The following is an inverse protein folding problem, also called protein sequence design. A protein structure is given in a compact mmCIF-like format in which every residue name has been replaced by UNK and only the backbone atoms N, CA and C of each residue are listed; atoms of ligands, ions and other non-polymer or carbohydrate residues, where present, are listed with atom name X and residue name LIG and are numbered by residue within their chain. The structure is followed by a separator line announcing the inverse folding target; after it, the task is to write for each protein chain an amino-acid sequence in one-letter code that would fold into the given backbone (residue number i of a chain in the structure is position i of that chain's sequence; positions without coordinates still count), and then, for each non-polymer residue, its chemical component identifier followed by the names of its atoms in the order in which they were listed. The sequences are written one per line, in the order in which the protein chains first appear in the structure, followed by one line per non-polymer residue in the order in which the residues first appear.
data_IF_992048943268
#
_entry.id   IF_992048943268
#
_cell.length_a   1.000
_cell.length_b   1.000
_cell.length_c   1.000
_cell.angle_alpha   90.00
_cell.angle_beta   90.00
_cell.angle_gamma   90.00
#
_symmetry.space_group_name_H-M   'P 1'
#
loop_
_entity.id
_entity.type
_entity.pdbx_description
1 polymer ?
#
# COMPACT_ATOMS: atom_id res chain seq x y z
N UNK A 1 38.58 -20.81 -0.86
CA UNK A 1 37.72 -20.75 0.06
C UNK A 1 37.12 -19.74 -0.41
N UNK A 2 36.89 -18.33 0.30
CA UNK A 2 36.14 -17.36 0.10
C UNK A 2 35.44 -17.32 -1.05
N UNK A 3 35.95 -17.61 -2.16
CA UNK A 3 35.35 -17.60 -3.29
C UNK A 3 33.96 -18.57 -3.91
N UNK A 4 33.81 -19.64 -2.83
CA UNK A 4 32.79 -20.52 -2.98
C UNK A 4 31.86 -20.02 -2.34
N UNK A 5 32.04 -19.29 -1.17
CA UNK A 5 30.75 -18.74 -0.26
C UNK A 5 29.85 -17.80 -0.88
N UNK A 6 30.56 -16.81 -1.73
CA UNK A 6 29.60 -15.84 -2.69
C UNK A 6 28.76 -16.78 -3.87
N UNK A 7 29.41 -18.08 -4.40
CA UNK A 7 28.89 -18.64 -5.67
C UNK A 7 27.39 -19.77 -4.91
N UNK A 8 27.59 -19.82 -3.59
CA UNK A 8 26.24 -20.57 -2.48
C UNK A 8 25.46 -19.23 -2.56
N UNK A 9 26.12 -18.04 -2.00
CA UNK A 9 25.14 -17.17 -1.44
C UNK A 9 24.04 -16.61 -2.99
N UNK A 10 25.16 -16.62 -4.04
CA UNK A 10 24.17 -15.75 -4.93
C UNK A 10 23.33 -17.41 -5.71
N UNK A 11 23.23 -18.67 -5.25
CA UNK A 11 21.86 -18.91 -5.55
C UNK A 11 21.13 -19.36 -4.54
N UNK A 12 21.29 -19.05 -3.18
CA UNK A 12 20.12 -18.46 -2.32
C UNK A 12 19.49 -17.09 -2.78
N UNK A 13 20.28 -16.55 -3.34
CA UNK A 13 19.35 -15.09 -3.43
C UNK A 13 18.63 -15.42 -4.77
N UNK A 14 19.08 -16.07 -6.25
CA UNK A 14 18.41 -16.38 -7.18
C UNK A 14 17.15 -17.05 -7.40
N UNK A 15 17.05 -18.09 -6.12
CA UNK A 15 15.76 -18.71 -5.50
C UNK A 15 14.79 -17.64 -4.99
N UNK A 16 14.68 -16.41 -4.09
CA UNK A 16 13.99 -16.10 -3.77
C UNK A 16 13.39 -15.15 -4.40
N UNK A 17 14.21 -14.66 -6.02
CA UNK A 17 13.29 -14.14 -6.87
C UNK A 17 12.75 -14.34 -7.34
N UNK A 18 12.18 -15.69 -7.85
CA UNK A 18 11.36 -16.24 -8.32
C UNK A 18 9.69 -16.31 -7.62
N UNK A 19 10.41 -16.48 -5.63
CA UNK A 19 9.07 -16.45 -5.13
C UNK A 19 8.43 -15.06 -4.71
N UNK A 20 9.33 -13.84 -5.26
CA UNK A 20 8.72 -12.59 -4.83
C UNK A 20 8.08 -12.01 -6.10
N UNK A 21 8.15 -12.45 -7.47
CA UNK A 21 7.47 -12.30 -8.66
C UNK A 21 6.05 -12.94 -8.29
N UNK A 22 5.97 -14.57 -7.50
CA UNK A 22 4.75 -14.81 -7.61
C UNK A 22 3.85 -14.32 -6.56
N UNK A 23 4.72 -14.41 -5.58
CA UNK A 23 3.53 -13.78 -4.01
C UNK A 23 3.08 -11.98 -5.11
N UNK A 24 3.98 -11.51 -5.63
CA UNK A 24 2.96 -10.10 -5.87
C UNK A 24 2.32 -10.43 -7.28
N UNK A 25 1.76 -11.39 -7.53
CA UNK A 25 0.17 -11.56 -8.04
C UNK A 25 -1.49 -12.09 -7.63
N UNK A 26 -1.36 -11.85 -6.09
CA UNK A 26 -2.80 -11.66 -5.39
C UNK A 26 -3.08 -10.49 -4.92
N UNK A 27 -2.35 -8.89 -5.22
CA UNK A 27 -2.78 -8.16 -3.76
C UNK A 27 -3.33 -7.10 -4.39
N UNK A 28 -4.60 -7.22 -5.72
CA UNK A 28 -5.62 -6.33 -5.71
C UNK A 28 -6.68 -7.00 -6.33
N UNK A 29 -7.64 -6.63 -4.84
CA UNK A 29 -8.95 -6.50 -4.69
C UNK A 29 -9.44 -6.52 -4.19
N UNK A 30 -9.92 -5.48 -2.69
CA UNK A 30 -11.25 -5.72 -1.69
C UNK A 30 -11.10 -5.28 -0.84
N UNK A 31 -11.42 -3.40 -1.23
CA UNK A 31 -11.72 -2.26 -0.11
C UNK A 31 -12.46 -0.98 -1.13
N UNK A 32 -13.74 -0.99 -0.70
CA UNK A 32 -14.56 0.01 -1.01
C UNK A 32 -16.52 -0.38 -1.13
N UNK A 33 -16.70 -0.14 0.04
CA UNK A 33 -17.77 0.14 0.41
C UNK A 33 -18.17 -0.09 2.18
N UNK A 34 -19.12 0.51 3.36
CA UNK A 34 -19.32 1.93 2.78
C UNK A 34 -19.57 2.45 4.08
N UNK A 35 -19.59 3.24 4.72
CA UNK A 35 -19.62 4.23 6.10
C UNK A 35 -19.75 5.80 5.73
N UNK A 36 -21.27 6.21 5.66
CA UNK A 36 -22.04 7.37 6.14
C UNK A 36 -23.77 6.97 6.19
N UNK A 37 -24.08 6.62 7.85
CA UNK A 37 -25.20 7.61 8.28
C UNK A 37 -26.06 8.08 7.98
N UNK A 38 -27.42 7.63 8.59
CA UNK A 38 -28.06 8.59 8.75
C UNK A 38 -28.89 8.49 10.11
N UNK A 39 -28.79 8.59 11.59
CA UNK A 39 -29.90 7.95 12.31
C UNK A 39 -31.17 9.49 12.33
N UNK A 40 -32.56 8.39 12.53
CA UNK A 40 -33.65 8.97 12.29
C UNK A 40 -34.89 8.92 13.25
N UNK A 41 -34.16 9.22 14.27
CA UNK A 41 -35.65 9.72 15.30
C UNK A 41 -36.50 11.28 15.55
N UNK A 42 -37.22 11.52 14.96
CA UNK A 42 -37.63 13.11 14.96
C UNK A 42 -38.08 13.59 16.56
N UNK A 43 -37.76 14.96 17.01
CA UNK A 43 -38.03 16.08 17.51
C UNK A 43 -39.35 16.85 16.16
N UNK A 44 -40.53 16.70 16.76
CA UNK A 44 -41.72 17.65 15.69
C UNK A 44 -41.95 18.62 16.60
N UNK A 45 -42.13 20.11 16.05
CA UNK A 45 -42.80 21.22 16.43
C UNK A 45 -44.39 21.36 16.95
N UNK A 46 -44.73 22.68 17.80
CA UNK A 46 -45.22 23.31 18.60
C UNK A 46 -46.44 23.61 17.66
N UNK A 47 -47.87 24.24 18.61
CA UNK A 47 -48.63 24.88 18.54
C UNK A 47 -50.09 24.64 18.86
N UNK A 48 -50.78 25.36 19.67
CA UNK A 48 -52.21 26.18 20.04
C UNK A 48 -53.22 24.96 19.58
N UNK A 49 -54.53 24.68 20.63
CA UNK A 49 -55.35 25.80 20.63
C UNK A 49 -56.20 25.84 21.98
N UNK A 50 -57.29 26.71 22.32
CA UNK A 50 -58.26 26.78 23.18
C UNK A 50 -58.81 25.83 23.05
N UNK A 51 -60.30 25.54 23.66
CA UNK A 51 -60.68 26.14 24.87
C UNK A 51 -61.33 25.16 26.01
N UNK A 52 -62.70 25.12 26.90
CA UNK A 52 -63.73 26.27 27.55
C UNK A 52 -63.82 25.90 28.75
N UNK A 53 -63.88 27.63 29.70
CA UNK A 53 -65.02 27.27 30.78
C UNK A 53 -64.94 26.03 31.72
N UNK A 54 -65.21 26.54 33.30
CA UNK A 54 -66.23 27.96 33.84
C UNK A 54 -66.04 28.58 34.54
N UNK A 55 -66.27 29.84 34.94
CA UNK A 55 -66.25 30.97 36.49
C UNK A 55 -66.40 30.24 37.53
N UNK A 56 -66.33 30.62 38.35
CA UNK A 56 -66.45 31.22 39.27
C UNK A 56 -66.13 32.47 40.35
N UNK A 57 -66.48 33.69 40.30
CA UNK A 57 -66.16 34.80 40.96
C UNK A 57 -65.92 34.71 42.28
N UNK A 58 -64.83 35.59 42.45
CA UNK A 58 -64.46 36.51 43.76
C UNK A 58 -63.58 37.48 43.62
N UNK A 59 -63.57 38.57 44.32
CA UNK A 59 -62.64 39.78 43.86
C UNK A 59 -61.32 40.29 45.04
N UNK A 60 -60.11 39.87 44.32
CA UNK A 60 -59.06 40.12 45.04
C UNK A 60 -58.32 41.88 44.03
N UNK A 61 -58.07 42.60 44.72
CA UNK A 61 -57.04 43.52 44.04
C UNK A 61 -55.60 43.10 44.08
N UNK A 62 -54.67 42.68 43.85
CA UNK A 62 -53.12 42.17 43.92
C UNK A 62 -53.02 43.41 44.19
N UNK A 63 -52.39 43.40 45.53
CA UNK A 63 -51.37 44.26 46.35
C UNK A 63 -50.42 43.20 46.18
N UNK A 64 -49.66 43.13 45.11
CA UNK A 64 -48.34 42.39 45.14
C UNK A 64 -47.58 42.78 46.99
N UNK A 65 -47.38 41.92 47.56
CA UNK A 65 -46.47 42.23 49.15
C UNK A 65 -44.98 42.79 48.90
N UNK A 66 -44.80 43.53 49.29
CA UNK A 66 -42.84 43.75 49.55
C UNK A 66 -42.47 42.71 49.72
N UNK A 67 -42.73 41.60 50.62
CA UNK A 67 -42.46 40.53 50.84
C UNK A 67 -41.87 39.44 49.62
N UNK A 68 -42.86 39.19 48.93
CA UNK A 68 -43.24 38.83 47.60
C UNK A 68 -41.59 39.38 46.50
N UNK A 69 -41.74 40.66 46.60
CA UNK A 69 -40.52 41.26 45.82
C UNK A 69 -39.44 41.25 46.20
N UNK A 70 -39.34 40.72 47.49
CA UNK A 70 -37.97 40.62 48.35
C UNK A 70 -37.47 39.32 48.52
N UNK A 71 -38.74 38.25 48.19
CA UNK A 71 -37.99 36.87 48.13
C UNK A 71 -37.97 36.35 46.51
N UNK A 72 -38.28 37.43 45.66
CA UNK A 72 -38.00 37.26 44.25
C UNK A 72 -36.65 37.69 43.77
N UNK A 73 -36.57 38.89 44.69
CA UNK A 73 -34.79 39.47 43.99
C UNK A 73 -33.90 38.96 44.88
N UNK A 74 -34.62 37.99 46.18
CA UNK A 74 -33.36 37.14 46.33
C UNK A 74 -32.94 36.09 45.83
N UNK A 75 -33.99 35.69 45.27
CA UNK A 75 -33.89 34.25 44.23
C UNK A 75 -33.19 34.23 43.22
N UNK A 76 -33.08 36.15 42.13
CA UNK A 76 -32.54 36.50 41.16
C UNK A 76 -31.04 36.86 41.57
N UNK A 77 -30.68 36.78 43.11
CA UNK A 77 -29.41 37.17 43.35
C UNK A 77 -28.77 35.46 43.59
N UNK A 78 -29.44 34.92 44.04
CA UNK A 78 -28.94 33.33 44.44
C UNK A 78 -28.39 32.95 42.91
N UNK A 79 -29.17 32.97 41.25
CA UNK A 79 -29.23 32.20 40.34
C UNK A 79 -28.33 33.26 39.61
N UNK A 80 -28.10 34.00 39.72
CA UNK A 80 -26.90 35.28 38.75
C UNK A 80 -25.48 34.60 39.80
N UNK A 81 -25.52 34.76 41.21
CA UNK A 81 -24.33 33.95 41.75
C UNK A 81 -23.77 33.01 41.33
N UNK A 82 -24.90 31.85 40.96
CA UNK A 82 -24.55 30.58 40.35
C UNK A 82 -24.23 30.74 39.05
N UNK A 83 -24.68 31.15 38.08
CA UNK A 83 -24.48 31.51 36.66
C UNK A 83 -23.20 32.03 36.69
N UNK A 84 -22.80 33.08 37.55
CA UNK A 84 -21.40 33.44 37.82
C UNK A 84 -20.41 32.98 38.21
N UNK A 85 -20.86 31.54 38.77
CA UNK A 85 -20.06 30.23 38.88
C UNK A 85 -19.45 29.54 37.87
N UNK A 86 -20.61 29.10 37.13
CA UNK A 86 -20.87 28.48 35.86
C UNK A 86 -19.93 28.70 34.62
N UNK A 87 -20.41 30.49 34.82
CA UNK A 87 -19.29 31.00 33.74
C UNK A 87 -17.85 30.98 33.72
N UNK A 88 -17.20 31.27 35.11
CA UNK A 88 -15.94 30.94 35.66
C UNK A 88 -15.47 29.42 35.11
N UNK A 89 -16.20 28.11 35.77
CA UNK A 89 -15.90 27.07 35.62
C UNK A 89 -15.81 26.84 34.02
N UNK A 90 -16.44 26.98 33.10
CA UNK A 90 -15.96 27.45 31.41
C UNK A 90 -15.13 28.06 31.11
N UNK A 91 -15.20 28.96 31.80
CA UNK A 91 -13.87 29.92 31.18
C UNK A 91 -12.57 29.02 31.52
N UNK A 92 -12.69 28.79 32.36
CA UNK A 92 -11.07 27.65 32.62
C UNK A 92 -10.89 26.26 31.77
N UNK A 93 -12.39 25.39 31.73
CA UNK A 93 -12.03 24.74 30.99
C UNK A 93 -12.10 24.51 29.51
N UNK A 94 -12.52 25.99 29.02
CA UNK A 94 -12.37 26.32 27.77
C UNK A 94 -10.73 26.97 27.72
N UNK A 95 -9.88 27.52 28.41
CA UNK A 95 -8.56 27.59 28.85
C UNK A 95 -7.52 26.14 28.59
N UNK A 96 -8.15 25.54 29.57
CA UNK A 96 -7.87 24.09 29.46
C UNK A 96 -7.66 23.30 28.25
N UNK A 97 -8.75 23.03 27.53
CA UNK A 97 -9.28 22.26 26.50
C UNK A 97 -8.17 22.92 25.21
N UNK A 98 -8.59 24.82 24.81
CA UNK A 98 -7.66 25.07 24.27
C UNK A 98 -5.43 24.76 24.43
N UNK A 99 -5.67 24.98 25.49
CA UNK A 99 -3.84 23.92 25.79
C UNK A 99 -4.02 22.76 25.17
N UNK A 100 -4.58 21.63 25.58
CA UNK A 100 -4.89 20.23 25.02
C UNK A 100 -4.43 20.35 23.87
N UNK A 101 -5.40 21.29 23.37
CA UNK A 101 -5.37 20.95 21.24
C UNK A 101 -3.87 21.95 20.87
N UNK A 102 -3.59 23.10 21.64
CA UNK A 102 -2.38 23.06 20.73
C UNK A 102 -1.40 22.20 20.67
N UNK A 103 -0.96 21.35 21.99
CA UNK A 103 -0.13 20.05 22.69
C UNK A 103 -0.69 19.02 21.16
N UNK A 104 -2.07 18.82 21.40
CA UNK A 104 -2.30 17.69 19.94
C UNK A 104 -1.83 18.17 18.75
N UNK A 105 -1.94 19.87 18.71
CA UNK A 105 -1.37 20.18 16.94
C UNK A 105 0.31 19.32 16.98
N UNK A 106 0.97 19.85 17.70
CA UNK A 106 2.29 20.07 17.35
C UNK A 106 2.77 18.05 17.48
N UNK A 107 2.14 17.57 18.53
CA UNK A 107 2.22 16.15 18.43
C UNK A 107 2.01 15.05 16.90
N UNK A 108 0.73 16.18 16.25
CA UNK A 108 0.41 16.08 14.60
C UNK A 108 1.49 16.58 13.51
N UNK A 109 2.00 17.50 13.72
CA UNK A 109 3.31 18.21 13.06
C UNK A 109 4.27 16.97 13.25
N UNK A 110 4.95 16.59 14.59
CA UNK A 110 5.80 15.59 14.29
C UNK A 110 5.93 14.30 13.71
N UNK A 111 4.58 14.31 13.99
CA UNK A 111 3.72 12.35 13.50
C UNK A 111 3.91 12.52 12.24
N UNK A 112 3.66 13.66 11.41
CA UNK A 112 3.54 13.85 10.02
C UNK A 112 4.94 13.86 9.33
N UNK A 113 5.82 14.49 9.90
CA UNK A 113 7.35 15.33 9.65
C UNK A 113 7.98 13.24 9.93
N UNK A 114 8.01 12.47 10.73
CA UNK A 114 8.09 10.95 11.27
C UNK A 114 7.73 10.17 10.22
N UNK A 115 6.23 10.28 9.46
CA UNK A 115 6.14 9.85 8.54
C UNK A 115 6.62 9.72 7.02
N UNK A 116 7.17 11.39 6.92
CA UNK A 116 7.29 11.10 5.64
C UNK A 116 9.19 10.81 5.10
N UNK A 117 9.45 10.89 6.85
CA UNK A 117 11.14 10.23 6.71
C UNK A 117 11.15 8.61 6.46
N UNK A 118 10.48 8.02 7.28
CA UNK A 118 10.26 6.66 7.18
C UNK A 118 9.80 6.50 5.75
N UNK A 119 8.55 7.09 5.21
CA UNK A 119 8.64 7.00 3.65
C UNK A 119 9.23 7.10 2.94
N UNK A 120 10.26 8.08 2.73
CA UNK A 120 11.02 8.18 1.84
C UNK A 120 12.37 7.08 2.22
N UNK A 121 12.81 6.65 3.45
CA UNK A 121 13.88 5.83 3.59
C UNK A 121 13.35 4.27 2.82
N UNK A 122 12.30 4.07 3.47
CA UNK A 122 11.66 3.10 2.48
C UNK A 122 11.68 3.00 0.93
N UNK A 123 11.58 3.87 0.06
CA UNK A 123 11.71 4.01 -0.80
C UNK A 123 12.74 4.20 -1.64
N UNK A 124 13.64 4.62 -0.92
CA UNK A 124 15.42 4.34 -0.93
C UNK A 124 15.70 2.71 -0.47
N UNK A 125 15.48 2.29 0.45
CA UNK A 125 15.95 0.75 0.65
C UNK A 125 15.08 -0.04 -0.61
N UNK A 126 14.18 0.09 -0.83
CA UNK A 126 13.39 -0.73 -2.19
C UNK A 126 14.20 -0.35 -4.03
N UNK A 127 14.10 0.98 -3.77
CA UNK A 127 15.19 1.00 -5.16
C UNK A 127 16.82 0.48 -5.53
N UNK A 128 17.51 0.40 -4.06
CA UNK A 128 18.55 -0.20 -3.93
C UNK A 128 18.45 -1.73 -3.78
N UNK A 129 17.32 -2.60 -3.27
CA UNK A 129 17.30 -4.03 -3.35
C UNK A 129 16.77 -4.23 -4.80
N UNK A 130 16.09 -2.88 -5.44
CA UNK A 130 15.70 -3.66 -7.13
C UNK A 130 16.99 -3.27 -7.99
N UNK A 131 17.68 -2.88 -7.45
CA UNK A 131 19.27 -2.60 -8.08
C UNK A 131 19.88 -3.77 -8.06
N UNK A 132 20.09 -4.66 -6.79
CA UNK A 132 20.79 -5.75 -7.01
C UNK A 132 20.49 -6.99 -7.66
N UNK A 133 19.46 -7.07 -7.56
CA UNK A 133 18.34 -8.59 -7.74
C UNK A 133 17.87 -8.44 -8.97
N UNK A 134 18.50 -8.19 -9.94
CA UNK A 134 17.57 -7.72 -11.98
C UNK A 134 17.79 -8.79 -12.47
N UNK A 135 17.69 -9.85 -12.35
CA UNK A 135 17.75 -11.41 -13.27
C UNK A 135 18.64 -10.89 -14.39
N UNK A 136 19.34 -10.12 -14.87
CA UNK A 136 19.66 -9.28 -16.01
C UNK A 136 21.38 -9.83 -15.97
N UNK A 137 21.78 -10.71 -17.18
CA UNK A 137 23.02 -10.64 -17.90
C UNK A 137 23.18 -9.98 -18.60
N UNK A 138 24.71 -8.82 -17.99
CA UNK A 138 25.08 -8.14 -18.79
C UNK A 138 26.32 -8.99 -19.55
N UNK A 139 27.11 -8.71 -20.88
CA UNK A 139 27.85 -9.63 -21.49
C UNK A 139 29.33 -8.66 -20.97
N UNK A 140 30.47 -9.23 -20.34
CA UNK A 140 31.44 -9.09 -19.80
C UNK A 140 32.64 -8.61 -20.83
N UNK A 141 32.64 -9.26 -22.28
CA UNK A 141 33.28 -9.52 -23.47
C UNK A 141 32.52 -10.18 -24.69
N UNK A 142 33.18 -9.88 -25.63
CA UNK A 142 32.82 -10.36 -27.52
C UNK A 142 32.63 -11.42 -27.29
N UNK A 143 31.35 -12.27 -28.02
CA UNK A 143 31.90 -13.87 -27.73
C UNK A 143 30.01 -14.21 -28.05
N UNK A 144 30.27 -15.94 -28.05
CA UNK A 144 29.07 -16.87 -28.25
C UNK A 144 28.91 -17.27 -26.64
N UNK A 145 27.83 -16.86 -26.83
CA UNK A 145 27.09 -17.49 -24.93
C UNK A 145 25.94 -18.51 -25.27
N UNK A 146 25.71 -19.05 -24.41
CA UNK A 146 24.29 -20.44 -24.83
C UNK A 146 23.74 -19.82 -23.66
N UNK A 147 22.46 -19.85 -23.43
CA UNK A 147 21.18 -19.25 -22.60
C UNK A 147 20.52 -20.58 -22.65
N UNK A 148 19.99 -21.43 -21.51
CA UNK A 148 18.87 -22.02 -21.38
C UNK A 148 17.98 -21.38 -20.13
N UNK A 149 16.72 -21.72 -20.45
CA UNK A 149 15.70 -21.42 -19.22
C UNK A 149 14.35 -22.46 -19.57
N UNK A 150 13.84 -23.00 -18.23
CA UNK A 150 12.46 -23.75 -18.00
C UNK A 150 11.88 -22.74 -17.41
N UNK A 151 10.50 -23.10 -17.83
CA UNK A 151 9.33 -22.28 -17.40
C UNK A 151 8.12 -23.53 -16.88
N UNK A 152 7.80 -23.61 -15.49
CA UNK A 152 6.53 -24.59 -14.99
C UNK A 152 5.64 -23.38 -14.46
N UNK A 153 4.51 -24.30 -14.69
CA UNK A 153 3.32 -23.63 -14.08
C UNK A 153 1.77 -24.74 -13.68
N UNK A 154 0.96 -25.00 -13.19
CA UNK A 154 0.00 -25.63 -13.45
C UNK A 154 -1.18 -25.37 -14.51
N UNK A 155 -1.83 -26.04 -14.98
CA UNK A 155 -2.02 -26.08 -16.58
C UNK A 155 -3.70 -24.80 -15.90
N UNK A 156 -4.67 -24.11 -16.82
CA UNK A 156 -5.27 -23.54 -16.47
C UNK A 156 -6.13 -23.05 -17.51
N UNK A 157 -7.54 -22.99 -17.60
CA UNK A 157 -8.01 -22.54 -18.93
C UNK A 157 -7.83 -21.07 -20.05
N UNK A 158 -7.42 -20.26 -18.77
CA UNK A 158 -7.43 -18.83 -18.98
C UNK A 158 -6.64 -18.51 -19.01
N UNK A 159 -5.21 -18.99 -18.96
CA UNK A 159 -3.77 -18.90 -18.92
C UNK A 159 -2.97 -19.53 -19.09
N UNK A 160 -1.53 -19.58 -20.42
CA UNK A 160 -0.88 -20.66 -20.04
C UNK A 160 0.58 -19.98 -19.70
N UNK A 161 1.36 -20.71 -18.94
CA UNK A 161 2.80 -20.46 -18.66
C UNK A 161 3.59 -20.03 -20.12
N UNK A 162 4.33 -18.95 -20.16
CA UNK A 162 4.74 -18.12 -21.26
C UNK A 162 5.66 -17.55 -20.91
N UNK A 163 7.47 -17.23 -21.17
CA UNK A 163 8.32 -16.58 -20.77
C UNK A 163 9.46 -16.20 -22.30
N UNK A 164 10.15 -15.42 -22.34
CA UNK A 164 10.85 -15.63 -23.22
C UNK A 164 12.55 -15.06 -22.84
N UNK A 165 13.68 -15.49 -23.36
CA UNK A 165 14.96 -14.92 -23.51
C UNK A 165 14.71 -13.55 -24.47
N UNK A 166 14.89 -12.64 -23.72
CA UNK A 166 15.13 -11.10 -24.40
C UNK A 166 16.91 -10.49 -24.59
N UNK A 167 17.12 -9.88 -25.78
CA UNK A 167 18.50 -9.45 -25.76
C UNK A 167 18.14 -8.00 -25.87
N UNK A 168 18.35 -6.86 -25.33
CA UNK A 168 18.30 -5.53 -25.37
C UNK A 168 16.49 -5.07 -25.62
N UNK A 169 16.06 -5.83 -24.87
CA UNK A 169 14.70 -5.25 -25.09
C UNK A 169 13.69 -6.30 -26.29
N UNK A 170 14.39 -6.95 -27.17
CA UNK A 170 13.72 -7.60 -28.58
C UNK A 170 14.21 -9.37 -28.32
N UNK A 171 12.85 -10.01 -28.54
CA UNK A 171 12.29 -11.04 -28.22
C UNK A 171 13.50 -11.85 -29.15
N UNK A 172 14.46 -12.99 -28.33
CA UNK A 172 14.82 -13.95 -28.84
C UNK A 172 13.90 -15.20 -29.47
N UNK A 173 13.57 -15.70 -27.95
CA UNK A 173 12.87 -17.37 -28.08
C UNK A 173 11.95 -17.26 -27.16
N UNK A 174 11.08 -18.28 -26.94
CA UNK A 174 9.66 -18.23 -26.48
C UNK A 174 9.97 -19.48 -25.84
N UNK A 175 9.59 -19.69 -24.11
CA UNK A 175 9.19 -21.35 -23.84
C UNK A 175 7.94 -21.05 -23.55
N UNK A 176 6.92 -22.02 -24.51
CA UNK A 176 5.36 -21.68 -24.46
C UNK A 176 4.93 -22.89 -23.72
N UNK A 177 3.71 -23.01 -22.82
CA UNK A 177 3.10 -24.31 -22.49
C UNK A 177 1.73 -23.91 -21.66
N UNK A 178 0.78 -25.00 -22.81
CA UNK A 178 -0.37 -24.45 -22.19
C UNK A 178 -1.55 -25.79 -22.25
N UNK A 179 -2.60 -25.48 -20.66
CA UNK A 179 -3.06 -27.19 -20.87
C UNK A 179 -3.73 -27.08 -20.07
N UNK A 180 -5.56 -27.46 -19.82
CA UNK A 180 -6.40 -26.70 -19.23
C UNK A 180 -6.12 -27.39 -17.20
N UNK A 181 -5.18 -28.53 -17.10
CA UNK A 181 -5.58 -29.03 -16.08
C UNK A 181 -4.19 -29.34 -15.65
N UNK A 182 -3.56 -29.90 -14.55
CA UNK A 182 -2.43 -30.60 -14.24
C UNK A 182 -1.30 -29.59 -13.98
N UNK A 183 -0.05 -30.12 -14.25
CA UNK A 183 0.90 -29.52 -14.55
C UNK A 183 1.68 -29.34 -16.12
N UNK A 184 2.11 -28.49 -16.25
CA UNK A 184 3.35 -27.80 -17.83
C UNK A 184 4.22 -27.04 -17.18
N UNK A 185 5.36 -27.73 -18.29
CA UNK A 185 6.64 -27.41 -18.43
C UNK A 185 6.86 -27.01 -19.39
N UNK A 186 8.05 -26.34 -20.11
CA UNK A 186 8.50 -25.90 -21.11
C UNK A 186 9.66 -25.24 -20.84
N UNK A 187 10.99 -26.26 -22.03
CA UNK A 187 12.29 -25.54 -21.80
C UNK A 187 12.68 -24.96 -22.91
N UNK A 188 13.45 -24.35 -23.13
CA UNK A 188 14.27 -23.48 -24.70
C UNK A 188 15.63 -23.54 -23.85
N UNK A 189 16.41 -23.30 -25.26
CA UNK A 189 17.56 -22.91 -25.32
C UNK A 189 18.38 -21.86 -26.74
N UNK A 190 19.18 -20.79 -26.75
CA UNK A 190 19.82 -20.71 -27.57
C UNK A 190 21.20 -20.53 -27.45
N UNK A 191 21.56 -20.22 -28.55
CA UNK A 191 22.77 -19.73 -28.49
C UNK A 191 23.19 -18.29 -29.24
N UNK A 192 23.68 -17.21 -28.59
CA UNK A 192 23.80 -15.74 -29.01
C UNK A 192 25.33 -15.40 -29.19
N UNK A 193 25.61 -14.14 -30.33
CA UNK A 193 26.29 -13.54 -30.02
C UNK A 193 25.93 -12.47 -29.89
N UNK A 194 27.11 -11.81 -28.46
CA UNK A 194 26.74 -10.89 -27.70
C UNK A 194 28.13 -9.96 -28.15
N UNK A 195 27.89 -8.37 -27.87
CA UNK A 195 29.31 -7.54 -27.69
C UNK A 195 28.83 -7.04 -26.24
N UNK A 196 29.77 -6.44 -25.89
CA UNK A 196 30.61 -5.75 -24.61
C UNK A 196 29.35 -4.93 -24.43
N UNK A 197 28.78 -5.28 -23.29
CA UNK A 197 27.07 -4.31 -22.78
C UNK A 197 25.96 -4.66 -23.16
N UNK A 198 26.03 -5.75 -24.19
CA UNK A 198 24.68 -6.25 -24.58
C UNK A 198 23.95 -7.11 -22.94
N UNK A 199 22.94 -7.05 -23.13
CA UNK A 199 21.91 -7.28 -22.18
C UNK A 199 20.69 -8.29 -22.51
N UNK A 200 20.84 -9.56 -21.47
CA UNK A 200 19.92 -10.41 -21.44
C UNK A 200 19.41 -11.15 -20.71
N UNK A 201 18.11 -10.97 -20.58
CA UNK A 201 17.16 -11.77 -19.43
C UNK A 201 16.16 -12.11 -19.52
N UNK A 202 15.27 -13.04 -18.71
CA UNK A 202 13.50 -13.44 -18.90
C UNK A 202 12.98 -12.59 -18.51
N UNK A 203 11.49 -12.60 -19.17
CA UNK A 203 10.27 -11.90 -19.48
C UNK A 203 9.17 -12.96 -19.49
N UNK A 204 8.53 -12.80 -18.46
CA UNK A 204 6.93 -13.56 -18.51
C UNK A 204 6.07 -12.52 -19.23
N UNK A 205 5.60 -13.02 -20.06
CA UNK A 205 4.13 -12.69 -20.73
C UNK A 205 2.99 -12.00 -20.36
N UNK A 206 2.66 -10.82 -20.96
CA UNK A 206 1.53 -10.37 -19.80
C UNK A 206 0.10 -11.08 -19.70
N UNK A 207 -0.62 -11.34 -18.40
CA UNK A 207 -1.36 -12.22 -18.87
C UNK A 207 -1.01 -13.10 -18.31
N UNK A 208 0.38 -13.79 -18.32
CA UNK A 208 0.49 -15.10 -18.33
C UNK A 208 1.15 -15.71 -16.54
N UNK A 209 1.10 -17.05 -16.40
CA UNK A 209 1.45 -17.21 -15.23
C UNK A 209 2.29 -18.45 -14.80
N UNK A 210 3.71 -18.10 -13.93
CA UNK A 210 4.47 -19.58 -13.94
C UNK A 210 4.47 -19.75 -12.54
N UNK A 211 4.56 -20.85 -11.93
CA UNK A 211 4.77 -21.58 -10.66
C UNK A 211 5.73 -22.20 -10.17
N UNK A 212 5.94 -21.72 -8.95
CA UNK A 212 7.69 -22.78 -8.72
C UNK A 212 7.04 -23.23 -6.79
N UNK A 213 7.51 -23.71 -5.97
CA UNK A 213 7.65 -24.57 -5.09
C UNK A 213 8.92 -24.32 -4.14
N UNK A 214 9.38 -25.30 -3.31
CA UNK A 214 10.51 -25.73 -2.66
C UNK A 214 11.95 -26.52 -3.58
N UNK A 215 11.21 -27.19 -4.76
CA UNK A 215 11.78 -28.03 -5.60
C UNK A 215 12.43 -27.10 -6.57
N UNK A 216 11.98 -25.83 -6.92
CA UNK A 216 12.84 -24.80 -7.73
C UNK A 216 13.18 -25.04 -9.44
N UNK A 217 11.83 -25.43 -10.11
CA UNK A 217 11.31 -25.96 -11.17
C UNK A 217 11.53 -24.75 -12.08
N UNK A 218 11.30 -23.39 -12.36
CA UNK A 218 11.51 -22.45 -13.01
C UNK A 218 12.91 -22.39 -12.83
N UNK A 219 14.22 -22.22 -13.67
CA UNK A 219 15.50 -22.26 -14.37
C UNK A 219 15.79 -20.76 -15.54
N UNK A 220 16.78 -19.86 -15.18
CA UNK A 220 17.63 -19.22 -16.09
C UNK A 220 18.92 -19.72 -16.00
N UNK A 221 19.46 -19.87 -16.81
CA UNK A 221 21.35 -20.01 -17.02
C UNK A 221 21.78 -19.52 -17.81
N UNK A 222 22.88 -19.11 -18.16
CA UNK A 222 23.94 -18.39 -18.65
C UNK A 222 25.26 -18.59 -18.49
N UNK A 223 26.26 -18.94 -20.27
CA UNK A 223 27.31 -19.21 -19.92
C UNK A 223 28.03 -19.06 -21.54
N UNK A 224 29.72 -18.18 -21.36
CA UNK A 224 30.43 -17.88 -22.42
C UNK A 224 31.01 -19.63 -23.02
N UNK A 225 30.65 -19.83 -24.49
CA UNK A 225 31.00 -21.16 -24.83
C UNK A 225 32.27 -20.63 -25.59
N UNK A 226 32.79 -19.29 -26.22
CA UNK A 226 34.02 -18.67 -26.63
C UNK A 226 34.37 -17.27 -26.66
N UNK A 227 35.51 -17.26 -26.84
CA UNK A 227 35.40 -15.10 -26.84
C UNK A 227 35.58 -15.34 -28.15
N UNK A 228 34.79 -14.58 -29.03
CA UNK A 228 35.16 -13.67 -30.17
C UNK A 228 36.00 -12.58 -30.13
N UNK A 229 37.57 -13.20 -30.77
CA UNK A 229 38.05 -11.88 -31.27
C UNK A 229 37.85 -11.51 -32.32
N UNK A 230 38.63 -9.84 -32.50
CA UNK A 230 38.39 -9.60 -34.02
C UNK A 230 39.76 -9.66 -34.69
N UNK A 231 39.58 -10.21 -35.63
CA UNK A 231 40.68 -10.76 -36.49
C UNK A 231 41.45 -9.54 -36.72
N UNK A 232 42.75 -8.56 -36.46
CA UNK A 232 43.15 -7.77 -36.60
C UNK A 232 43.81 -7.90 -38.65
N UNK A 233 43.26 -6.88 -39.27
CA UNK A 233 43.08 -7.46 -40.48
C UNK A 233 44.86 -7.57 -40.94
N UNK A 234 45.59 -8.93 -41.60
CA UNK A 234 46.93 -8.87 -41.53
C UNK A 234 47.51 -7.88 -42.71
N UNK A 235 48.35 -7.14 -41.66
CA UNK A 235 49.02 -5.83 -42.48
C UNK A 235 49.88 -6.56 -43.58
N UNK A 236 49.74 -6.02 -45.09
CA UNK A 236 50.67 -6.24 -45.76
C UNK A 236 51.84 -5.32 -45.97
#
# INVERSE_FOLDING_TARGET
MKVFLCILLLLETFVFVVQQQVDRGLSENEISQQLSLEDRRQNQPQTDTRTHEASTDSQFIHHVSFYDIHAALTELIATVTEQKANIRALETRLSDAEKTAEEQKVILEELNKTNHEVLNLTQSQVEELRKEDRGIFTAPLKGAYMFNFSVFGFGNPSYSSTASIMKNGERVVVAHGYQDQYVIGSTKGVVLILEVGDVVYVSLWSQKKLTDNQANHNTFSGYLLFPLREQEPCRM
#
